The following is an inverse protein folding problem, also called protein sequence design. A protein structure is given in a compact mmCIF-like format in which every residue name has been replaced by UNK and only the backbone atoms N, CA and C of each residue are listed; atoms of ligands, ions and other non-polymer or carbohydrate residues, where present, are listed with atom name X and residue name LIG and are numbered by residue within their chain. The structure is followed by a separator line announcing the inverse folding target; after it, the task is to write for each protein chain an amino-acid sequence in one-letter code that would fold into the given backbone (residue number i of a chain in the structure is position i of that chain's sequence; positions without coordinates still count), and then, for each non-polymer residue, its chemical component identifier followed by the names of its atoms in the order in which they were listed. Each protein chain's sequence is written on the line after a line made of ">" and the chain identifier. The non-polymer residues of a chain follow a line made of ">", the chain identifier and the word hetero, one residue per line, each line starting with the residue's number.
data_IF_714850663529
#
_entry.id   IF_714850663529
#
_cell.length_a   1.000
_cell.length_b   1.000
_cell.length_c   1.000
_cell.angle_alpha   90.00
_cell.angle_beta   90.00
_cell.angle_gamma   90.00
#
_symmetry.space_group_name_H-M   'P 1'
#
loop_
_entity.id
_entity.type
_entity.pdbx_description
1 polymer ?
#
# COMPACT_ATOMS: atom_id res chain seq x y z
N UNK A 1 41.21 -28.70 0.42
CA UNK A 1 39.66 -28.51 0.95
C UNK A 1 38.47 -28.30 -0.40
N UNK A 2 38.47 -28.41 -0.95
CA UNK A 2 37.17 -27.97 -1.44
C UNK A 2 35.82 -28.45 -0.58
N UNK A 3 35.07 -27.38 0.27
CA UNK A 3 34.23 -27.50 1.51
C UNK A 3 32.86 -27.93 0.19
N UNK A 4 32.77 -29.33 -0.20
CA UNK A 4 31.49 -29.50 -0.84
C UNK A 4 30.67 -28.97 -0.21
N UNK A 5 29.96 -27.51 -0.21
CA UNK A 5 28.95 -27.23 0.33
C UNK A 5 27.48 -28.30 -0.24
N UNK A 6 27.57 -29.30 1.25
CA UNK A 6 26.30 -30.26 0.55
C UNK A 6 24.59 -29.58 0.74
N UNK A 7 24.03 -28.84 -0.42
CA UNK A 7 23.14 -28.87 -0.67
C UNK A 7 22.36 -29.91 -0.45
N UNK A 8 20.69 -29.71 0.30
CA UNK A 8 19.61 -30.97 0.10
C UNK A 8 19.27 -31.07 -0.95
N UNK A 9 18.55 -31.88 -1.37
CA UNK A 9 17.94 -32.38 -2.77
C UNK A 9 16.80 -31.21 -2.74
N UNK A 10 16.04 -30.76 -1.78
CA UNK A 10 15.29 -29.94 -1.84
C UNK A 10 15.19 -28.54 -1.66
N UNK A 11 16.58 -28.39 -1.60
CA UNK A 11 17.28 -26.77 -1.36
C UNK A 11 17.84 -26.35 -2.54
N UNK A 12 17.99 -27.41 -3.75
CA UNK A 12 18.49 -27.09 -5.16
C UNK A 12 17.92 -26.14 -5.89
N UNK A 13 16.79 -25.98 -5.76
CA UNK A 13 16.17 -24.80 -6.15
C UNK A 13 15.12 -24.25 -5.50
N UNK A 14 15.88 -23.16 -5.08
CA UNK A 14 15.02 -21.81 -4.17
C UNK A 14 13.54 -22.03 -4.53
N UNK A 15 12.67 -22.47 -3.81
CA UNK A 15 10.73 -22.27 -3.95
C UNK A 15 10.66 -20.50 -3.57
N UNK A 16 11.78 -19.71 -2.88
CA UNK A 16 10.90 -18.42 -2.95
C UNK A 16 12.26 -17.99 -3.91
N UNK A 17 11.99 -17.21 -4.74
CA UNK A 17 12.72 -16.61 -5.64
C UNK A 17 12.20 -14.79 -4.94
N UNK A 18 14.00 -14.31 -6.12
CA UNK A 18 14.26 -12.76 -5.60
C UNK A 18 12.35 -11.86 -5.73
N UNK A 19 11.19 -12.54 -6.43
CA UNK A 19 9.84 -11.84 -6.41
C UNK A 19 9.20 -12.26 -5.02
N UNK A 20 9.19 -13.21 -4.24
CA UNK A 20 9.09 -13.10 -3.15
C UNK A 20 9.70 -11.99 -1.71
N UNK A 21 10.84 -12.19 -1.95
CA UNK A 21 12.37 -11.31 -1.43
C UNK A 21 11.44 -9.91 -1.61
N UNK A 22 11.32 -9.13 -2.22
CA UNK A 22 10.65 -8.14 -3.14
C UNK A 22 9.35 -7.35 -2.04
N UNK A 23 8.33 -8.12 -2.60
CA UNK A 23 7.17 -8.36 -1.67
C UNK A 23 7.36 -7.96 -0.46
N UNK A 24 8.09 -8.65 1.04
CA UNK A 24 8.39 -7.21 2.19
C UNK A 24 8.79 -6.19 1.82
N UNK A 25 10.29 -6.08 0.95
CA UNK A 25 10.89 -5.18 0.80
C UNK A 25 9.75 -3.97 0.36
N UNK A 26 9.34 -4.04 -0.61
CA UNK A 26 8.36 -2.71 -1.03
C UNK A 26 6.88 -2.57 0.35
N UNK A 27 6.90 -4.02 1.09
CA UNK A 27 5.64 -3.54 2.20
C UNK A 27 6.56 -2.56 3.53
N UNK A 28 7.73 -2.91 3.51
CA UNK A 28 8.81 -2.12 4.53
C UNK A 28 8.55 -0.89 4.27
N UNK A 29 8.96 -0.66 2.58
CA UNK A 29 8.66 1.09 2.42
C UNK A 29 7.84 1.75 2.92
N UNK A 30 6.44 0.66 2.35
CA UNK A 30 5.07 1.32 2.56
C UNK A 30 4.94 1.89 4.02
N UNK A 31 5.27 1.10 5.11
CA UNK A 31 4.80 1.00 6.57
C UNK A 31 6.31 2.01 7.16
N UNK A 32 7.19 2.23 6.58
CA UNK A 32 8.24 3.09 6.77
C UNK A 32 7.93 4.69 6.15
N UNK A 33 7.09 4.46 5.32
CA UNK A 33 6.83 6.43 4.64
C UNK A 33 5.25 6.56 5.42
N UNK A 34 4.32 5.17 5.72
CA UNK A 34 2.98 5.68 6.57
C UNK A 34 3.64 6.27 8.18
N UNK A 35 4.89 5.16 8.77
CA UNK A 35 5.41 5.98 10.01
C UNK A 35 6.09 7.45 9.52
N UNK A 36 6.57 7.61 8.79
CA UNK A 36 6.97 9.00 8.73
C UNK A 36 5.69 10.01 8.74
N UNK A 37 5.02 9.95 7.96
CA UNK A 37 3.55 11.00 7.96
C UNK A 37 2.81 10.87 9.28
N UNK A 38 2.43 9.70 10.21
CA UNK A 38 1.76 9.42 11.21
C UNK A 38 2.63 10.62 12.13
N UNK A 39 4.10 10.76 11.99
CA UNK A 39 4.86 11.03 13.17
C UNK A 39 4.30 13.03 13.08
N UNK A 40 4.09 13.08 11.86
CA UNK A 40 3.54 14.68 11.95
C UNK A 40 2.64 14.45 12.47
N UNK A 41 1.25 13.83 11.54
CA UNK A 41 -0.43 13.94 11.66
C UNK A 41 -0.52 13.64 13.03
N UNK A 42 -0.12 12.48 13.67
CA UNK A 42 -0.11 11.98 15.43
C UNK A 42 0.18 12.53 16.54
N UNK A 43 1.86 12.95 16.14
CA UNK A 43 3.04 13.34 17.01
C UNK A 43 3.16 14.42 16.88
N UNK A 44 2.50 15.40 16.17
CA UNK A 44 3.01 16.73 15.77
C UNK A 44 4.07 17.53 15.56
N UNK A 45 4.88 15.86 14.90
CA UNK A 45 6.49 16.63 14.36
C UNK A 45 6.65 17.38 13.81
N UNK A 46 6.35 19.22 13.65
CA UNK A 46 6.58 19.84 12.83
C UNK A 46 8.02 19.82 11.50
N UNK A 47 8.78 19.34 12.30
CA UNK A 47 10.05 19.07 11.33
C UNK A 47 10.01 17.86 9.98
N UNK A 48 8.81 17.26 10.23
CA UNK A 48 8.29 16.16 9.27
C UNK A 48 7.20 16.60 8.41
N UNK A 49 6.92 17.78 8.33
CA UNK A 49 5.40 18.81 7.63
C UNK A 49 5.84 19.10 6.11
N UNK A 50 6.87 19.12 5.59
CA UNK A 50 7.28 18.97 4.37
C UNK A 50 6.78 17.81 3.56
N UNK A 51 7.49 16.72 4.62
CA UNK A 51 7.62 15.33 3.95
C UNK A 51 6.81 14.30 3.94
N UNK A 52 5.01 15.01 4.92
CA UNK A 52 4.17 14.03 5.76
C UNK A 52 3.35 13.67 4.52
N UNK A 53 3.03 15.01 3.67
CA UNK A 53 2.43 14.59 2.05
C UNK A 53 3.16 13.69 1.46
N UNK A 54 3.97 13.76 0.75
CA UNK A 54 5.01 12.82 -0.10
C UNK A 54 4.63 11.85 0.65
N UNK A 55 5.23 11.56 1.81
CA UNK A 55 5.04 10.05 2.20
C UNK A 55 3.78 8.80 1.90
N UNK A 56 3.09 9.90 2.56
CA UNK A 56 1.51 9.17 2.47
C UNK A 56 1.41 8.87 0.97
N UNK A 57 1.85 9.55 -0.02
CA UNK A 57 1.40 9.64 -1.84
C UNK A 57 2.08 8.49 -1.92
N UNK A 58 3.31 8.61 -1.44
CA UNK A 58 4.21 7.20 -1.56
C UNK A 58 4.22 5.84 -1.13
N UNK A 59 3.91 5.44 0.33
CA UNK A 59 3.40 4.61 0.82
C UNK A 59 1.90 4.15 -0.02
N UNK A 60 1.32 5.00 -0.77
CA UNK A 60 -0.09 4.40 -1.45
C UNK A 60 0.53 3.51 -2.88
N UNK A 61 1.58 5.24 -3.69
CA UNK A 61 2.05 4.19 -4.64
C UNK A 61 3.04 2.55 -4.19
N UNK A 62 3.50 2.38 -3.52
CA UNK A 62 4.07 1.24 -3.58
C UNK A 62 3.19 0.53 -2.85
N UNK A 63 2.28 0.69 -2.18
CA UNK A 63 1.28 -0.18 -1.56
C UNK A 63 0.47 -0.52 -2.78
N UNK A 64 -0.08 -0.28 -3.84
CA UNK A 64 -0.85 -0.32 -4.73
C UNK A 64 0.35 -1.79 -5.75
N UNK A 65 1.37 -1.75 -5.66
CA UNK A 65 2.25 -2.09 -6.46
C UNK A 65 2.92 -3.39 -5.92
N UNK A 66 2.60 -3.04 -4.58
CA UNK A 66 3.35 -4.59 -3.32
C UNK A 66 2.60 -5.67 -3.71
N UNK A 67 1.61 -6.01 -4.24
CA UNK A 67 1.28 -7.28 -4.60
C UNK A 67 1.95 -7.73 -5.90
N UNK A 68 2.51 -7.20 -7.09
CA UNK A 68 2.58 -7.55 -8.06
C UNK A 68 3.63 -8.48 -7.93
N UNK A 69 4.91 -8.53 -7.42
CA UNK A 69 6.08 -9.52 -7.45
C UNK A 69 5.43 -10.69 -6.74
N UNK A 70 4.38 -10.69 -5.74
CA UNK A 70 3.71 -12.05 -5.74
C UNK A 70 2.85 -12.67 -6.85
N UNK A 71 1.70 -11.95 -7.55
CA UNK A 71 1.21 -12.19 -8.34
C UNK A 71 2.02 -13.10 -9.94
N UNK A 72 3.40 -12.28 -9.55
CA UNK A 72 3.89 -12.91 -10.67
C UNK A 72 5.19 -14.21 -10.49
N UNK A 73 5.12 -14.06 -9.38
CA UNK A 73 5.38 -15.79 -8.28
C UNK A 73 4.59 -16.77 -8.27
N UNK A 74 3.08 -16.25 -8.12
CA UNK A 74 2.52 -17.00 -8.44
C UNK A 74 2.53 -17.50 -10.18
N UNK A 75 2.19 -18.60 -10.43
CA UNK A 75 1.99 -19.61 -12.03
C UNK A 75 0.72 -19.73 -12.38
N UNK A 76 -0.02 -19.05 -11.69
CA UNK A 76 -1.48 -19.42 -11.72
C UNK A 76 -2.25 -18.25 -11.23
N UNK A 77 -1.63 -16.79 -12.03
CA UNK A 77 -2.25 -15.38 -11.23
C UNK A 77 -3.63 -14.90 -10.83
N UNK A 78 -4.61 -15.72 -11.87
CA UNK A 78 -5.91 -15.81 -11.63
C UNK A 78 -6.92 -16.22 -10.94
N UNK A 79 -6.41 -17.56 -9.77
CA UNK A 79 -6.40 -17.60 -8.78
C UNK A 79 -6.09 -17.29 -7.37
N UNK A 80 -5.69 -15.88 -7.15
CA UNK A 80 -5.15 -15.14 -6.18
C UNK A 80 -6.56 -14.77 -5.54
N UNK A 81 -8.04 -14.36 -6.43
CA UNK A 81 -8.75 -13.84 -5.85
C UNK A 81 -9.60 -14.98 -4.73
N UNK A 82 -9.24 -16.33 -5.04
CA UNK A 82 -9.89 -17.58 -4.30
C UNK A 82 -8.92 -17.22 -3.06
N UNK A 83 -7.86 -16.96 -2.55
CA UNK A 83 -7.84 -16.17 -1.02
C UNK A 83 -8.92 -15.30 -0.16
N UNK A 84 -9.73 -14.66 -1.13
CA UNK A 84 -10.83 -13.91 -0.69
C UNK A 84 -11.68 -15.00 -0.14
N UNK A 85 -11.78 -15.06 -1.21
CA UNK A 85 -13.45 -16.38 -1.52
C UNK A 85 -13.50 -17.46 -0.80
N UNK A 86 -12.76 -18.24 -0.51
CA UNK A 86 -12.46 -19.86 0.16
C UNK A 86 -11.18 -19.36 1.15
N UNK A 87 -10.87 -18.54 1.74
CA UNK A 87 -10.01 -18.14 2.80
C UNK A 87 -9.68 -19.41 3.48
N UNK A 88 -8.25 -19.99 3.40
CA UNK A 88 -8.12 -21.03 4.62
C UNK A 88 -7.48 -20.64 6.11
N UNK A 89 -8.13 -20.68 6.87
CA UNK A 89 -7.88 -19.98 8.54
C UNK A 89 -6.36 -20.35 9.12
N UNK A 90 -5.66 -21.38 8.73
CA UNK A 90 -4.42 -21.75 9.43
C UNK A 90 -3.40 -21.20 8.53
N UNK A 91 -3.67 -20.68 6.95
CA UNK A 91 -2.26 -20.09 6.03
C UNK A 91 -2.25 -18.85 6.62
N UNK A 92 -0.85 -18.37 7.01
CA UNK A 92 -0.39 -17.13 6.98
C UNK A 92 -0.66 -16.38 6.35
N UNK A 93 -0.30 -16.45 4.78
CA UNK A 93 -0.99 -15.93 3.45
C UNK A 93 -2.29 -15.64 3.15
N UNK A 94 -3.49 -16.40 3.57
CA UNK A 94 -4.82 -16.18 3.36
C UNK A 94 -4.63 -14.59 4.98
N UNK A 95 -4.48 -14.61 5.58
CA UNK A 95 -4.48 -13.46 6.60
C UNK A 95 -4.24 -12.03 5.93
N UNK A 96 -2.28 -12.13 5.65
CA UNK A 96 -2.26 -11.38 5.10
C UNK A 96 -2.60 -10.75 3.97
N UNK A 97 -3.33 -11.57 2.72
CA UNK A 97 -4.43 -10.67 2.04
C UNK A 97 -5.54 -9.64 2.51
N UNK A 98 -6.18 -10.66 3.51
CA UNK A 98 -7.40 -9.63 4.52
C UNK A 98 -6.36 -8.03 4.91
N UNK A 99 -5.15 -7.87 5.73
CA UNK A 99 -4.70 -7.07 6.62
C UNK A 99 -4.28 -6.03 5.34
N UNK A 100 -3.78 -6.82 4.12
CA UNK A 100 -3.21 -6.25 3.21
C UNK A 100 -4.72 -5.00 2.49
N UNK A 101 -5.32 -5.66 2.13
CA UNK A 101 -6.83 -4.68 1.50
C UNK A 101 -7.28 -3.72 2.38
N UNK A 102 -7.59 -4.69 3.87
CA UNK A 102 -8.21 -2.97 4.79
C UNK A 102 -7.20 -2.09 4.82
N UNK A 103 -5.81 -2.31 4.89
CA UNK A 103 -4.48 -1.51 5.05
C UNK A 103 -4.74 -0.11 4.00
N UNK A 104 -4.66 -1.00 2.25
CA UNK A 104 -5.36 -0.11 1.03
C UNK A 104 -5.98 0.61 1.26
N UNK A 105 -6.89 0.30 1.79
CA UNK A 105 -8.52 1.10 2.26
C UNK A 105 -8.37 2.20 2.79
N UNK A 106 -7.43 1.73 3.89
CA UNK A 106 -7.26 3.26 5.11
C UNK A 106 -6.25 4.17 4.63
N UNK A 107 -5.19 3.36 3.88
CA UNK A 107 -3.99 4.73 3.25
C UNK A 107 -4.87 5.66 1.94
N UNK A 108 -5.91 4.57 0.87
CA UNK A 108 -6.67 5.83 0.30
C UNK A 108 -7.48 6.14 1.02
N UNK A 109 -7.90 6.10 2.09
CA UNK A 109 -9.05 7.05 2.97
C UNK A 109 -8.10 8.35 3.87
N UNK A 110 -7.24 8.04 4.43
CA UNK A 110 -6.01 8.75 4.40
C UNK A 110 -5.70 9.44 3.89
N UNK A 111 -5.30 9.18 2.34
CA UNK A 111 -4.85 10.18 1.59
C UNK A 111 -6.16 11.16 1.11
N UNK A 112 -7.00 10.47 1.35
CA UNK A 112 -8.30 11.40 0.26
C UNK A 112 -8.34 13.16 1.29
N UNK A 113 -8.81 11.82 2.78
CA UNK A 113 -8.66 13.35 3.72
C UNK A 113 -7.91 14.49 3.93
N UNK A 114 -6.33 14.10 3.83
CA UNK A 114 -5.13 14.95 4.00
C UNK A 114 -5.40 15.83 2.67
N UNK A 115 -5.79 15.17 1.52
CA UNK A 115 -5.86 16.50 0.18
C UNK A 115 -7.35 16.65 0.15
N UNK A 116 -8.10 16.43 0.76
CA UNK A 116 -9.93 17.44 1.21
C UNK A 116 -9.70 19.28 1.02
N UNK A 117 -8.40 20.06 1.67
CA UNK A 117 -8.79 20.88 1.41
C UNK A 117 -8.41 21.47 -0.04
N UNK A 118 -7.64 20.84 -0.83
CA UNK A 118 -6.62 21.17 -2.19
C UNK A 118 -7.89 20.59 -3.29
N UNK A 119 -8.68 19.71 -2.53
CA UNK A 119 -10.06 18.84 -3.48
C UNK A 119 -11.07 19.96 -3.40
N UNK A 120 -11.38 20.67 -2.39
CA UNK A 120 -12.44 21.80 -2.64
C UNK A 120 -11.92 22.85 -3.09
N UNK A 121 -10.65 23.01 -2.95
CA UNK A 121 -10.53 24.45 -3.43
C UNK A 121 -10.20 24.63 -4.86
N UNK A 122 -10.29 22.81 -5.81
CA UNK A 122 -9.90 22.66 -7.02
C UNK A 122 -11.92 23.18 -7.69
N UNK A 123 -12.73 21.93 -6.44
CA UNK A 123 -14.20 22.03 -6.78
C UNK A 123 -14.26 23.37 -7.26
N UNK A 124 -14.15 24.85 -6.52
CA UNK A 124 -14.73 26.10 -6.98
C UNK A 124 -14.01 26.52 -8.01
N UNK A 125 -13.09 25.99 -8.97
CA UNK A 125 -12.12 26.67 -10.03
C UNK A 125 -12.97 25.72 -11.23
N UNK A 126 -13.46 26.78 -11.86
CA UNK A 126 -14.38 26.35 -13.55
C UNK A 126 -13.56 25.71 -14.33
N UNK A 127 -13.54 24.58 -14.53
CA UNK A 127 -13.28 23.70 -15.30
C UNK A 127 -13.57 22.45 -15.90
N UNK A 128 -13.45 21.20 -16.83
CA UNK A 128 -13.77 20.09 -17.53
C UNK A 128 -13.05 18.99 -16.03
N UNK A 129 -12.59 18.76 -15.16
CA UNK A 129 -12.56 18.38 -14.28
C UNK A 129 -13.30 18.84 -12.86
N UNK A 130 -14.04 20.02 -12.68
CA UNK A 130 -14.65 20.33 -11.86
C UNK A 130 -16.05 19.17 -11.14
N UNK A 131 -16.12 18.60 -12.18
CA UNK A 131 -17.48 18.04 -11.86
C UNK A 131 -16.94 16.53 -10.92
N UNK A 132 -15.58 16.03 -11.11
CA UNK A 132 -15.31 14.95 -10.46
C UNK A 132 -14.56 15.68 -9.21
N UNK A 133 -14.24 16.98 -8.99
CA UNK A 133 -13.81 17.14 -7.92
C UNK A 133 -14.95 17.33 -6.75
N UNK A 134 -16.30 17.77 -7.65
CA UNK A 134 -17.24 17.81 -6.66
C UNK A 134 -17.88 16.22 -6.35
N UNK A 135 -17.57 15.77 -6.89
CA UNK A 135 -17.99 13.95 -6.38
C UNK A 135 -16.79 14.00 -5.05
N UNK A 136 -15.77 13.69 -5.73
CA UNK A 136 -14.69 13.90 -4.84
C UNK A 136 -14.70 14.40 -2.72
N UNK A 137 -15.51 15.57 -3.12
CA UNK A 137 -15.98 16.56 -2.31
C UNK A 137 -17.09 16.24 -1.67
N UNK A 138 -17.73 15.48 -1.87
CA UNK A 138 -19.02 14.72 -1.55
C UNK A 138 -20.15 15.71 -1.31
N UNK A 139 -20.17 16.90 -2.09
CA UNK A 139 -20.80 18.13 -2.24
C UNK A 139 -20.81 19.08 -1.18
N UNK A 140 -20.05 18.66 0.00
CA UNK A 140 -19.53 19.36 1.09
C UNK A 140 -18.53 20.43 0.39
N UNK A 141 -18.39 22.49 0.95
CA UNK A 141 -17.71 22.97 1.52
C UNK A 141 -16.90 23.29 2.55
N UNK A 142 -17.55 22.70 3.44
CA UNK A 142 -16.77 23.32 4.59
C UNK A 142 -15.63 22.16 4.75
N UNK A 143 -14.43 22.89 5.11
CA UNK A 143 -12.90 22.68 5.52
C UNK A 143 -12.97 22.56 7.34
N UNK A 144 -13.44 21.43 7.43
CA UNK A 144 -13.27 21.12 8.75
C UNK A 144 -11.86 20.94 9.39
N UNK A 145 -11.34 22.19 10.12
CA UNK A 145 -10.04 21.64 11.02
C UNK A 145 -10.02 21.30 11.82
#
# INVERSE_FOLDING_TARGET
>A
MDELTYIFPNDTHPWWSIMIVLYPYITGLVAGAFVVSALYHVWEVKALKPVARLALVTALCFCACATMPLLLHLHHPERAFNIMITPNTNSAMAGFGFIYNVYLLLLIVEVWLEFRPDIIGLAGKPGRLQWLYKILALGDSEVTE
#
